data_IF_305722672969
#
_entry.id   IF_305722672969
#
_cell.length_a   1.000
_cell.length_b   1.000
_cell.length_c   1.000
_cell.angle_alpha   90.00
_cell.angle_beta   90.00
_cell.angle_gamma   90.00
#
_symmetry.space_group_name_H-M   'P 1'
#
loop_
_entity.id
_entity.type
_entity.pdbx_description
1 polymer ?
#
# COMPACT_ATOMS: atom_id res chain seq x y z
N UNK A 1 -14.36 0.43 -15.71
CA UNK A 1 -12.85 0.53 -14.97
C UNK A 1 -12.08 1.14 -14.96
N UNK A 2 -11.05 2.13 -13.88
CA UNK A 2 -10.15 3.20 -14.38
C UNK A 2 -9.14 2.43 -13.13
N UNK A 3 -7.47 2.59 -13.84
CA UNK A 3 -6.50 2.44 -13.06
C UNK A 3 -5.88 3.80 -13.05
N UNK A 4 -5.50 3.94 -12.03
CA UNK A 4 -5.02 6.04 -12.30
C UNK A 4 -3.40 6.08 -11.47
N UNK A 5 -2.53 5.98 -12.66
CA UNK A 5 -1.24 6.23 -12.69
C UNK A 5 -0.50 6.46 -11.11
N UNK A 6 0.79 5.70 -11.99
CA UNK A 6 1.72 6.49 -11.66
C UNK A 6 3.22 5.25 -12.08
N UNK A 7 4.26 5.93 -12.87
CA UNK A 7 5.68 5.72 -13.14
C UNK A 7 5.99 4.19 -12.42
N UNK A 8 5.94 4.33 -11.06
CA UNK A 8 6.68 3.62 -9.74
C UNK A 8 5.07 3.05 -9.25
N UNK A 9 4.41 2.73 -9.84
CA UNK A 9 3.12 1.60 -8.61
C UNK A 9 3.41 0.31 -8.86
N UNK A 10 4.03 0.13 -8.24
CA UNK A 10 4.45 -1.36 -8.41
C UNK A 10 2.84 -2.57 -8.03
N UNK A 11 1.93 -1.92 -6.77
CA UNK A 11 0.70 -2.10 -6.35
C UNK A 11 -0.03 -2.20 -7.43
N UNK A 12 -0.33 -0.86 -7.98
CA UNK A 12 -0.86 -0.89 -9.42
C UNK A 12 -0.64 -1.95 -10.01
N UNK A 13 0.39 -2.24 -10.87
CA UNK A 13 0.78 -3.06 -11.78
C UNK A 13 -0.04 -4.53 -11.54
N UNK A 14 0.42 -4.54 -10.04
CA UNK A 14 -0.02 -6.08 -8.96
C UNK A 14 -1.56 -6.45 -9.53
N UNK A 15 -2.35 -4.98 -9.05
CA UNK A 15 -3.67 -4.99 -9.36
C UNK A 15 -4.02 -5.17 -10.76
N UNK A 16 -3.38 -4.41 -11.66
CA UNK A 16 -3.52 -4.07 -12.97
C UNK A 16 -3.49 -5.27 -13.74
N UNK A 17 -2.77 -6.26 -12.78
CA UNK A 17 -2.22 -7.50 -14.10
C UNK A 17 -3.63 -8.39 -13.50
N UNK A 18 -3.84 -8.59 -12.54
CA UNK A 18 -5.28 -9.25 -11.83
C UNK A 18 -6.58 -9.53 -12.53
N UNK A 19 -6.88 -7.60 -12.66
CA UNK A 19 -8.33 -6.87 -13.80
C UNK A 19 -8.32 -7.44 -14.93
N UNK A 20 -7.04 -7.84 -15.27
CA UNK A 20 -6.68 -7.56 -16.79
C UNK A 20 -6.87 -9.01 -17.57
N UNK A 21 -6.28 -9.81 -16.67
CA UNK A 21 -6.18 -11.41 -16.78
C UNK A 21 -7.71 -11.53 -16.30
N UNK A 22 -8.67 -11.62 -15.44
CA UNK A 22 -10.02 -11.58 -14.69
C UNK A 22 -10.79 -11.02 -16.50
N UNK A 23 -10.46 -10.89 -17.28
CA UNK A 23 -11.59 -10.36 -18.32
C UNK A 23 -13.31 -10.43 -18.26
N UNK A 24 -13.55 -9.35 -16.92
CA UNK A 24 -14.47 -9.15 -16.51
C UNK A 24 -14.90 -7.88 -16.88
N UNK A 25 -13.34 -7.21 -17.20
CA UNK A 25 -13.66 -5.57 -16.90
C UNK A 25 -13.25 -4.76 -18.20
N UNK A 26 -13.36 -3.55 -19.14
CA UNK A 26 -12.94 -2.90 -19.82
C UNK A 26 -11.94 -2.08 -18.31
N UNK A 27 -10.64 -1.92 -18.82
CA UNK A 27 -9.75 -1.69 -18.19
C UNK A 27 -9.13 -0.37 -18.66
N UNK A 28 -8.84 0.94 -18.25
CA UNK A 28 -8.55 1.70 -18.91
C UNK A 28 -7.41 2.48 -17.71
N UNK A 29 -6.15 2.69 -18.00
CA UNK A 29 -5.20 3.52 -17.39
C UNK A 29 -4.64 4.47 -17.89
N UNK A 30 -4.65 5.63 -16.80
CA UNK A 30 -4.58 7.30 -16.99
C UNK A 30 -3.30 7.31 -16.25
N UNK A 31 -2.46 7.58 -17.55
CA UNK A 31 -1.16 7.78 -17.18
C UNK A 31 -0.42 9.40 -17.32
N UNK A 32 0.70 9.99 -17.04
CA UNK A 32 1.12 11.29 -16.99
C UNK A 32 2.23 11.16 -18.10
N UNK A 33 2.64 10.05 -18.63
CA UNK A 33 3.31 9.79 -20.02
C UNK A 33 3.13 8.77 -20.54
N UNK A 34 3.33 8.44 -21.83
CA UNK A 34 3.17 6.68 -22.56
C UNK A 34 3.75 5.78 -22.21
N UNK A 35 2.55 5.01 -21.86
CA UNK A 35 2.80 3.40 -21.39
C UNK A 35 2.25 2.66 -22.33
N UNK A 36 3.63 2.25 -23.65
CA UNK A 36 3.55 1.33 -24.40
C UNK A 36 3.28 -0.02 -23.69
N UNK A 37 4.02 -0.64 -22.81
CA UNK A 37 3.91 -1.46 -22.15
C UNK A 37 2.95 -2.43 -21.91
N UNK A 38 1.86 -1.16 -21.08
CA UNK A 38 0.64 -1.57 -20.51
C UNK A 38 -0.25 -1.58 -21.49
N UNK A 39 -0.15 -1.00 -23.05
CA UNK A 39 -0.74 -1.42 -24.16
C UNK A 39 -1.13 -2.46 -24.79
N UNK A 40 0.13 -3.05 -24.88
CA UNK A 40 0.62 -4.05 -25.20
C UNK A 40 -0.13 -5.57 -24.60
N UNK A 41 -0.46 -5.59 -23.12
CA UNK A 41 -1.13 -6.23 -22.09
C UNK A 41 -2.92 -6.02 -22.18
N UNK A 42 -3.32 -5.15 -22.62
CA UNK A 42 -4.27 -4.96 -23.63
C UNK A 42 -4.96 -4.14 -22.37
N UNK A 43 -4.35 -3.30 -21.88
CA UNK A 43 -4.91 -2.09 -20.94
C UNK A 43 -5.99 -0.84 -22.17
N UNK A 44 -6.28 -0.13 -21.93
CA UNK A 44 -6.82 1.26 -22.82
C UNK A 44 -5.72 2.30 -21.85
N UNK A 45 -4.72 2.79 -22.76
CA UNK A 45 -4.05 3.49 -22.03
C UNK A 45 -4.62 4.86 -22.22
N UNK A 46 -4.64 5.77 -21.38
CA UNK A 46 -4.78 7.47 -21.56
C UNK A 46 -3.90 8.41 -21.23
N UNK A 47 -3.23 9.14 -21.76
CA UNK A 47 -2.02 10.04 -21.40
C UNK A 47 -3.74 11.07 -20.83
N UNK A 48 -3.06 11.72 -19.46
CA UNK A 48 -4.12 12.62 -19.07
C UNK A 48 -2.89 13.66 -18.26
N UNK A 49 -3.67 14.98 -17.92
CA UNK A 49 -3.44 16.23 -17.20
C UNK A 49 -4.44 15.81 -16.04
N UNK A 50 -3.83 15.90 -14.77
CA UNK A 50 -4.65 16.19 -13.60
C UNK A 50 -4.81 17.38 -13.13
N UNK A 51 -4.38 18.08 -13.18
CA UNK A 51 -4.93 20.08 -13.44
C UNK A 51 -5.95 20.16 -14.60
N UNK A 52 -6.34 19.15 -15.64
CA UNK A 52 -7.28 19.52 -16.62
C UNK A 52 -8.58 18.49 -16.09
N UNK A 53 -9.54 19.05 -15.29
CA UNK A 53 -10.52 18.16 -14.64
C UNK A 53 -11.55 18.14 -15.99
N UNK A 54 -11.50 19.11 -17.12
CA UNK A 54 -12.76 18.69 -17.86
C UNK A 54 -12.37 17.54 -19.00
N UNK A 55 -11.00 17.63 -18.40
CA UNK A 55 -10.82 16.54 -19.27
C UNK A 55 -10.81 15.16 -18.95
N UNK A 56 -10.21 15.09 -17.93
CA UNK A 56 -10.59 13.75 -16.75
C UNK A 56 -12.37 13.72 -16.48
N UNK A 57 -13.03 14.73 -16.72
CA UNK A 57 -14.24 14.32 -16.40
C UNK A 57 -14.55 13.90 -18.03
N UNK A 58 -14.70 13.91 -19.12
CA UNK A 58 -14.97 14.01 -20.28
C UNK A 58 -14.24 12.01 -20.26
N UNK A 59 -13.14 12.07 -19.92
CA UNK A 59 -12.68 10.26 -19.84
C UNK A 59 -13.23 9.45 -18.85
N UNK A 60 -13.65 9.89 -18.13
CA UNK A 60 -14.44 9.27 -16.92
C UNK A 60 -16.08 9.14 -16.81
N UNK A 61 -16.57 9.60 -18.13
CA UNK A 61 -17.95 9.30 -18.63
C UNK A 61 -18.11 7.69 -18.69
N UNK A 62 -19.19 7.21 -17.86
CA UNK A 62 -19.22 5.80 -18.40
C UNK A 62 -18.69 4.89 -17.69
N UNK A 63 -18.00 5.09 -16.48
CA UNK A 63 -17.17 4.36 -15.79
C UNK A 63 -17.71 4.31 -14.37
N UNK A 64 -17.59 3.13 -14.15
CA UNK A 64 -18.07 2.56 -12.91
C UNK A 64 -17.34 2.68 -11.37
N UNK A 65 -16.26 2.77 -11.57
CA UNK A 65 -14.92 2.51 -10.63
C UNK A 65 -13.68 3.06 -10.92
N UNK A 66 -13.26 3.58 -9.93
CA UNK A 66 -11.89 4.10 -10.14
C UNK A 66 -10.66 3.77 -9.00
N UNK A 67 -10.01 3.59 -9.10
CA UNK A 67 -8.72 3.01 -8.47
C UNK A 67 -7.86 4.12 -8.36
N UNK A 68 -7.18 4.61 -7.47
CA UNK A 68 -6.20 6.00 -7.67
C UNK A 68 -5.06 4.99 -6.99
N UNK A 69 -3.90 5.16 -7.84
CA UNK A 69 -2.64 4.89 -7.61
C UNK A 69 -1.35 6.06 -7.58
N UNK A 70 -2.11 7.41 -7.57
CA UNK A 70 -1.13 8.61 -7.10
C UNK A 70 -0.07 8.20 -5.69
N UNK A 71 0.97 8.01 -6.01
CA UNK A 71 1.81 8.39 -5.00
C UNK A 71 1.77 9.36 -4.39
N UNK A 72 1.56 9.55 -2.91
CA UNK A 72 1.22 10.05 -1.61
C UNK A 72 2.46 11.70 -1.33
N UNK A 73 3.63 11.06 -2.05
CA UNK A 73 4.82 11.95 -2.09
C UNK A 73 5.21 12.85 -3.17
N UNK A 74 4.45 12.34 -4.21
CA UNK A 74 4.70 13.32 -5.36
C UNK A 74 4.11 14.55 -5.44
N UNK A 75 4.37 15.52 -6.18
CA UNK A 75 4.62 16.97 -6.35
C UNK A 75 3.04 17.33 -6.60
N UNK A 76 2.49 17.73 -5.44
CA UNK A 76 1.30 17.73 -5.99
C UNK A 76 0.27 16.53 -5.90
N UNK A 77 0.37 15.83 -5.43
CA UNK A 77 -0.66 14.59 -4.84
C UNK A 77 -2.21 14.48 -4.57
N UNK A 78 -2.00 15.32 -3.39
CA UNK A 78 -3.42 15.99 -2.81
C UNK A 78 -4.21 16.55 -3.82
N UNK A 79 -3.53 17.49 -4.86
CA UNK A 79 -4.46 18.46 -5.72
C UNK A 79 -5.13 17.39 -6.92
N UNK A 80 -3.66 16.74 -7.46
CA UNK A 80 -4.63 15.68 -8.34
C UNK A 80 -5.52 14.55 -7.95
N UNK A 81 -5.40 13.77 -6.38
CA UNK A 81 -6.34 13.63 -6.23
C UNK A 81 -7.53 14.10 -6.30
N UNK A 82 -7.97 15.09 -5.63
CA UNK A 82 -8.85 15.81 -5.36
C UNK A 82 -9.80 16.33 -6.63
N UNK A 83 -8.58 16.82 -7.60
CA UNK A 83 -9.35 17.05 -9.20
C UNK A 83 -9.78 15.56 -10.10
N UNK A 84 -9.56 14.41 -9.05
CA UNK A 84 -9.72 13.08 -9.88
C UNK A 84 -11.25 12.95 -8.97
N UNK A 85 -11.42 13.54 -7.75
CA UNK A 85 -12.50 12.92 -7.20
C UNK A 85 -13.63 13.60 -7.51
N UNK A 86 -13.48 15.20 -7.76
CA UNK A 86 -14.52 15.93 -8.76
C UNK A 86 -14.84 15.63 -9.89
N UNK A 87 -13.86 15.63 -10.56
CA UNK A 87 -14.18 14.61 -12.06
C UNK A 87 -14.81 13.02 -12.56
N UNK A 88 -14.44 12.57 -11.24
CA UNK A 88 -15.47 11.59 -10.71
C UNK A 88 -17.19 11.83 -10.36
N UNK A 89 -16.89 12.60 -9.62
CA UNK A 89 -18.11 12.77 -9.27
C UNK A 89 -19.09 13.73 -10.49
N UNK A 90 -18.59 14.67 -11.22
CA UNK A 90 -18.89 14.97 -12.01
C UNK A 90 -19.38 13.91 -13.13
N UNK A 91 -18.50 13.25 -13.20
CA UNK A 91 -18.44 12.64 -14.46
C UNK A 91 -20.16 10.82 -14.07
N UNK A 92 -20.12 10.99 -12.92
CA UNK A 92 -21.30 10.01 -12.47
C UNK A 92 -21.10 8.80 -12.12
N UNK A 93 -19.41 8.59 -11.95
CA UNK A 93 -18.74 7.39 -11.90
C UNK A 93 -19.46 7.04 -9.74
N UNK A 94 -19.57 5.77 -10.09
CA UNK A 94 -20.18 4.92 -8.85
C UNK A 94 -19.28 5.15 -7.46
N UNK A 95 -17.89 4.52 -7.53
CA UNK A 95 -16.90 4.07 -6.95
C UNK A 95 -15.80 4.82 -6.72
N UNK A 96 -15.15 4.80 -5.53
CA UNK A 96 -13.72 5.48 -5.53
C UNK A 96 -13.13 4.95 -4.91
N UNK A 97 -11.50 4.46 -5.00
CA UNK A 97 -10.52 4.20 -4.24
C UNK A 97 -9.41 5.12 -4.07
N UNK A 98 -9.15 5.49 -3.31
CA UNK A 98 -8.29 6.85 -3.21
C UNK A 98 -6.69 6.16 -2.76
N UNK A 99 -5.53 6.54 -3.06
CA UNK A 99 -3.98 6.33 -2.68
C UNK A 99 -4.03 6.03 -1.78
N UNK A 100 -4.56 5.09 -0.85
CA UNK A 100 -4.56 4.21 0.81
C UNK A 100 -3.31 3.12 0.71
N UNK A 101 -3.60 2.00 0.01
CA UNK A 101 -2.90 0.76 0.00
C UNK A 101 -1.73 0.81 1.03
N UNK A 102 -1.98 0.91 2.44
CA UNK A 102 -1.08 0.84 3.42
C UNK A 102 -1.78 0.58 4.57
N UNK A 103 -0.86 1.42 5.84
CA UNK A 103 -1.25 1.74 7.17
C UNK A 103 -2.69 2.31 6.78
N UNK A 104 -3.41 1.98 8.51
CA UNK A 104 -4.44 3.29 8.06
C UNK A 104 -4.44 4.82 8.37
N UNK A 105 -5.56 5.27 7.74
CA UNK A 105 -5.41 6.61 8.64
C UNK A 105 -5.67 7.34 9.53
N UNK A 106 -4.72 8.73 9.43
CA UNK A 106 -4.25 9.27 10.48
C UNK A 106 -3.20 8.76 11.21
N UNK A 107 -2.57 8.12 10.38
CA UNK A 107 -1.28 7.26 10.96
C UNK A 107 -0.40 7.96 11.50
N UNK A 108 0.17 9.42 11.52
CA UNK A 108 0.94 10.38 12.21
C UNK A 108 2.54 9.91 11.06
N UNK A 109 2.33 8.70 10.39
CA UNK A 109 3.45 8.32 9.06
C UNK A 109 3.96 9.48 8.47
N UNK A 110 5.09 9.81 8.57
CA UNK A 110 5.61 10.76 7.71
C UNK A 110 5.76 10.61 5.90
N UNK A 111 5.18 11.73 5.04
CA UNK A 111 4.25 11.33 4.11
C UNK A 111 3.22 11.06 3.67
N UNK A 112 2.20 10.62 5.08
CA UNK A 112 1.09 10.27 4.31
C UNK A 112 -0.15 11.05 4.93
N UNK A 113 0.23 12.59 5.41
CA UNK A 113 -0.36 13.45 5.50
C UNK A 113 -1.46 13.90 4.37
N UNK A 114 -0.85 13.30 3.02
CA UNK A 114 -1.78 13.54 1.64
C UNK A 114 -2.51 12.64 1.66
N UNK A 115 -2.74 11.34 2.26
CA UNK A 115 -3.75 10.27 2.38
C UNK A 115 -5.11 11.09 3.62
N UNK A 116 -4.51 11.41 4.14
CA UNK A 116 -5.11 12.16 5.43
C UNK A 116 -6.34 13.48 5.12
N UNK A 117 -5.58 14.27 4.19
CA UNK A 117 -6.26 15.73 3.40
C UNK A 117 -7.36 14.89 2.21
N UNK A 118 -7.16 13.57 1.85
CA UNK A 118 -8.06 13.05 0.54
C UNK A 118 -9.09 12.81 1.42
N UNK A 119 -8.74 11.95 2.43
CA UNK A 119 -9.55 11.43 3.02
C UNK A 119 -11.09 12.14 3.41
N UNK A 120 -10.44 13.55 4.15
CA UNK A 120 -11.10 14.06 4.61
C UNK A 120 -11.99 14.94 3.37
N UNK A 121 -11.42 15.29 2.63
CA UNK A 121 -11.73 15.61 1.18
C UNK A 121 -13.24 14.85 0.81
N UNK A 122 -13.03 13.25 1.02
CA UNK A 122 -14.15 12.32 0.24
C UNK A 122 -15.21 12.36 1.62
N UNK A 123 -14.78 13.05 2.59
CA UNK A 123 -15.77 13.08 3.79
C UNK A 123 -17.01 14.30 3.23
N UNK A 124 -15.88 15.66 2.54
CA UNK A 124 -16.42 16.39 3.00
C UNK A 124 -17.65 16.87 1.59
N UNK A 125 -16.85 16.02 0.74
CA UNK A 125 -17.81 15.62 -0.86
C UNK A 125 -19.63 15.13 -0.19
N UNK A 126 -19.06 13.98 0.50
CA UNK A 126 -20.58 13.37 0.98
C UNK A 126 -21.26 13.51 1.70
N UNK A 127 -20.73 14.86 3.14
CA UNK A 127 -21.37 15.27 4.52
C UNK A 127 -23.00 15.46 3.98
N UNK A 128 -23.45 15.99 3.32
CA UNK A 128 -24.64 16.43 3.45
C UNK A 128 -25.46 15.21 2.49
N UNK A 129 -24.92 14.63 1.21
CA UNK A 129 -25.45 13.30 0.76
C UNK A 129 -24.61 12.33 0.39
N UNK A 130 -24.90 11.39 -0.06
CA UNK A 130 -23.70 10.74 -0.31
C UNK A 130 -23.48 10.53 -2.20
N UNK A 131 -22.83 11.14 -2.45
CA UNK A 131 -22.61 11.80 -3.61
C UNK A 131 -21.38 10.52 -4.88
N UNK A 132 -20.24 9.89 -3.79
CA UNK A 132 -19.47 8.90 -4.67
C UNK A 132 -19.21 8.26 -3.34
N UNK A 133 -19.35 6.34 -3.70
CA UNK A 133 -19.52 5.67 -2.76
C UNK A 133 -17.45 5.50 -2.62
N UNK A 134 -16.82 5.25 -1.89
CA UNK A 134 -15.28 5.59 -1.71
C UNK A 134 -14.89 4.21 -0.82
N UNK A 135 -14.11 3.87 -0.43
CA UNK A 135 -13.49 2.55 0.24
C UNK A 135 -11.73 3.01 -0.01
N UNK A 136 -11.74 2.80 1.45
CA UNK A 136 -9.92 3.45 1.87
C UNK A 136 -9.13 1.76 1.72
N UNK A 137 -8.80 0.85 1.18
CA UNK A 137 -7.90 -0.08 0.98
C UNK A 137 -6.79 -0.46 2.05
N UNK A 138 -6.85 -0.90 3.02
CA UNK A 138 -5.87 -0.90 4.05
C UNK A 138 -5.25 -2.00 4.47
N UNK A 139 -4.49 -2.95 3.58
CA UNK A 139 -3.72 -4.06 3.64
C UNK A 139 -2.57 -4.37 4.49
N UNK A 140 -2.41 -2.95 6.00
CA UNK A 140 -1.28 -2.96 6.57
C UNK A 140 0.06 -2.89 5.94
N UNK A 141 1.26 -4.10 6.20
CA UNK A 141 2.70 -3.89 5.71
C UNK A 141 2.37 -4.93 5.01
N UNK A 142 2.98 -4.82 3.58
CA UNK A 142 2.88 -5.78 2.44
C UNK A 142 4.24 -6.48 3.15
N UNK A 143 3.26 -7.86 3.29
CA UNK A 143 4.28 -9.36 4.09
C UNK A 143 5.87 -9.61 2.55
N UNK A 144 5.69 -9.00 1.64
CA UNK A 144 6.37 -9.04 0.91
C UNK A 144 7.97 -8.67 1.06
N UNK A 145 7.90 -7.49 1.82
CA UNK A 145 8.90 -6.78 2.10
C UNK A 145 10.07 -7.77 3.17
N UNK A 146 9.10 -9.28 3.81
CA UNK A 146 9.99 -10.55 4.57
C UNK A 146 10.45 -10.98 3.88
N UNK A 147 10.65 -11.07 1.86
CA UNK A 147 11.24 -12.18 1.35
C UNK A 147 12.58 -11.08 0.75
N UNK A 148 12.91 -10.05 1.80
CA UNK A 148 14.13 -9.04 1.14
C UNK A 148 15.53 -10.11 1.49
N UNK A 149 16.66 -10.32 0.55
CA UNK A 149 16.26 -9.58 -1.02
C UNK A 149 15.80 -10.26 -1.97
N UNK A 150 15.36 -11.80 -1.54
CA UNK A 150 14.74 -12.36 -2.61
C UNK A 150 13.63 -11.65 -3.28
N UNK A 151 12.77 -11.77 -4.48
CA UNK A 151 11.69 -11.32 -4.54
C UNK A 151 10.55 -12.14 -4.94
N UNK A 152 9.63 -11.84 -4.26
CA UNK A 152 8.43 -12.45 -3.82
C UNK A 152 6.78 -11.66 -4.42
N UNK A 153 7.27 -10.93 -5.81
CA UNK A 153 6.08 -10.28 -6.53
C UNK A 153 7.18 -10.12 -7.43
N UNK A 154 6.21 -9.77 -8.56
CA UNK A 154 6.19 -9.07 -10.18
C UNK A 154 6.88 -7.86 -10.00
N UNK A 155 5.86 -6.71 -9.68
CA UNK A 155 6.19 -5.71 -9.85
C UNK A 155 6.16 -4.73 -8.28
N UNK A 156 5.89 -4.92 -7.42
CA UNK A 156 6.21 -4.66 -6.32
C UNK A 156 7.71 -4.44 -6.08
N UNK A 157 8.32 -3.02 -5.96
CA UNK A 157 9.78 -3.27 -5.73
C UNK A 157 9.75 -3.49 -4.06
N UNK A 158 10.78 -4.61 -3.38
CA UNK A 158 11.06 -5.12 -2.62
C UNK A 158 12.46 -4.30 -1.64
N UNK A 159 12.56 -3.74 -0.56
CA UNK A 159 13.46 -2.99 0.14
C UNK A 159 13.52 -4.02 1.66
N UNK A 160 14.69 -4.14 1.87
CA UNK A 160 15.25 -4.61 3.59
C UNK A 160 14.32 -3.00 4.46
N UNK A 161 13.88 -3.80 5.23
CA UNK A 161 12.97 -2.70 6.83
C UNK A 161 13.34 -3.56 7.89
N UNK A 162 12.88 -3.19 9.19
CA UNK A 162 13.37 -3.51 10.36
C UNK A 162 13.23 -5.05 10.63
N UNK A 163 13.02 -5.96 10.28
CA UNK A 163 12.79 -7.43 10.18
C UNK A 163 13.38 -7.82 9.20
N UNK A 164 15.45 -7.79 9.23
CA UNK A 164 16.20 -8.35 8.29
C UNK A 164 16.10 -9.79 8.27
N UNK A 165 15.08 -10.61 7.90
CA UNK A 165 15.61 -12.29 7.82
C UNK A 165 16.70 -12.77 7.03
N UNK A 166 17.01 -11.92 6.33
CA UNK A 166 18.37 -12.74 5.77
C UNK A 166 19.84 -12.56 6.71
N UNK A 167 20.06 -11.70 7.05
CA UNK A 167 21.11 -11.41 8.40
C UNK A 167 20.60 -12.28 9.76
N UNK A 168 18.92 -12.59 9.97
CA UNK A 168 18.64 -12.74 11.16
C UNK A 168 18.95 -11.73 12.39
N UNK A 169 17.78 -10.42 11.94
CA UNK A 169 18.07 -9.53 12.80
C UNK A 169 17.00 -8.68 12.85
N UNK A 170 16.64 -8.13 13.75
CA UNK A 170 15.24 -7.14 13.88
C UNK A 170 15.58 -5.78 14.55
N UNK A 171 14.98 -4.50 14.54
CA UNK A 171 14.89 -3.26 15.15
C UNK A 171 13.55 -3.11 15.67
N UNK A 172 13.23 -2.79 16.81
CA UNK A 172 11.70 -3.21 17.55
C UNK A 172 11.64 -2.48 18.35
N UNK A 173 10.86 -1.81 19.06
CA UNK A 173 10.34 -0.60 20.11
C UNK A 173 10.55 -1.50 21.52
N UNK A 174 11.27 -0.55 22.59
CA UNK A 174 11.55 -1.52 23.18
C UNK A 174 10.49 -2.22 24.62
N UNK A 175 9.75 -0.91 24.32
CA UNK A 175 8.91 -1.17 25.92
C UNK A 175 7.36 -1.83 24.82
N UNK A 176 7.36 -1.95 23.83
CA UNK A 176 5.67 -2.59 23.45
C UNK A 176 5.38 -3.42 22.19
N UNK A 177 5.33 -4.46 22.81
CA UNK A 177 4.91 -5.97 21.46
C UNK A 177 4.04 -5.38 20.68
N UNK A 178 4.64 -4.44 19.57
CA UNK A 178 3.14 -3.62 18.71
C UNK A 178 2.26 -4.34 17.73
N UNK A 179 0.81 -4.93 17.60
CA UNK A 179 0.32 -5.21 16.61
C UNK A 179 0.62 -4.70 14.91
N UNK A 180 0.86 -5.72 14.39
CA UNK A 180 0.92 -5.50 13.26
C UNK A 180 -0.03 -6.34 12.13
N UNK A 181 -0.59 -5.88 11.00
CA UNK A 181 -1.07 -6.49 9.99
C UNK A 181 -0.15 -6.60 8.74
N UNK A 182 0.10 -8.25 8.23
CA UNK A 182 0.47 -8.36 7.17
C UNK A 182 -0.22 -8.98 6.05
N UNK A 183 -0.32 -8.61 4.42
CA UNK A 183 -0.86 -8.98 4.02
C UNK A 183 0.06 -9.40 2.71
N UNK A 184 -0.11 -10.09 1.82
CA UNK A 184 0.66 -10.03 0.61
C UNK A 184 0.35 -8.89 -0.36
N UNK A 185 1.07 -8.43 -1.32
CA UNK A 185 0.33 -7.45 -2.18
C UNK A 185 -0.34 -8.40 -3.58
N UNK A 186 -0.61 -9.59 -3.46
CA UNK A 186 -1.23 -10.42 -4.57
C UNK A 186 -2.11 -10.84 -3.71
N UNK A 187 -2.43 -11.10 -2.57
CA UNK A 187 -3.94 -10.99 -2.11
C UNK A 187 -4.40 -9.54 -1.77
N UNK A 188 -3.78 -8.52 -1.42
CA UNK A 188 -4.48 -7.35 -1.81
C UNK A 188 -5.04 -7.03 -3.25
N UNK A 189 -4.48 -7.34 -4.16
CA UNK A 189 -4.68 -7.49 -5.62
C UNK A 189 -6.11 -8.31 -6.09
N UNK A 190 -6.01 -9.45 -5.81
CA UNK A 190 -7.41 -10.74 -5.48
C UNK A 190 -8.32 -10.03 -4.34
N UNK A 191 -7.99 -9.37 -3.73
CA UNK A 191 -9.25 -8.63 -2.77
C UNK A 191 -10.01 -7.46 -3.53
N UNK A 192 -9.19 -6.34 -4.10
CA UNK A 192 -9.22 -5.49 -4.97
C UNK A 192 -10.04 -5.70 -6.18
N UNK A 193 -10.09 -6.53 -7.12
CA UNK A 193 -10.39 -7.55 -8.00
C UNK A 193 -11.91 -7.59 -7.89
N UNK A 194 -11.89 -8.77 -6.45
CA UNK A 194 -13.44 -9.10 -5.91
C UNK A 194 -14.36 -7.76 -5.42
N UNK A 195 -13.54 -6.62 -5.01
CA UNK A 195 -14.11 -5.56 -4.30
C UNK A 195 -14.93 -4.75 -5.84
N UNK A 196 -14.63 -4.97 -6.50
CA UNK A 196 -15.06 -4.21 -7.42
C UNK A 196 -16.17 -5.14 -8.39
N UNK A 197 -15.74 -6.85 -8.40
CA UNK A 197 -17.44 -7.09 -8.59
C UNK A 197 -18.20 -7.35 -7.76
N UNK A 198 -18.23 -7.05 -6.39
CA UNK A 198 -19.13 -7.22 -5.24
C UNK A 198 -20.63 -6.06 -5.26
N UNK A 199 -21.31 -6.96 -5.43
CA UNK A 199 -22.58 -6.13 -5.31
C UNK A 199 -23.15 -5.31 -4.30
N UNK A 200 -22.52 -5.38 -2.96
CA UNK A 200 -23.25 -4.32 -2.14
C UNK A 200 -22.43 -3.26 -2.31
N UNK A 201 -22.78 -2.71 -0.91
CA UNK A 201 -21.73 -1.21 -0.18
C UNK A 201 -20.88 -1.38 -0.18
N UNK A 202 -19.57 -0.76 -0.70
CA UNK A 202 -18.23 -0.77 -0.02
C UNK A 202 -17.98 -0.02 1.28
N UNK A 203 -17.11 -0.72 2.03
CA UNK A 203 -16.94 -0.15 3.72
C UNK A 203 -15.88 1.02 3.30
N UNK A 204 -16.52 1.95 4.03
CA UNK A 204 -15.64 3.56 3.51
C UNK A 204 -14.19 2.92 4.61
N UNK A 205 -13.79 2.69 5.26
CA UNK A 205 -12.48 1.58 5.93
C UNK A 205 -12.72 0.02 5.47
N UNK A 206 -11.45 -0.25 4.27
CA UNK A 206 -11.82 -1.59 4.04
C UNK A 206 -10.38 -2.30 4.19
N UNK A 207 -9.95 -2.66 5.67
CA UNK A 207 -8.88 -3.52 5.87
C UNK A 207 -9.03 -5.16 5.49
N UNK A 208 -8.11 -5.20 5.29
CA UNK A 208 -7.70 -6.73 4.51
C UNK A 208 -6.42 -7.14 5.14
N UNK A 209 -6.89 -8.47 5.66
CA UNK A 209 -5.81 -9.26 6.62
C UNK A 209 -5.05 -10.58 6.42
N UNK A 210 -3.88 -10.35 5.71
CA UNK A 210 -3.27 -12.07 5.88
C UNK A 210 -3.24 -12.32 7.76
N UNK A 211 -2.49 -11.89 7.79
CA UNK A 211 -2.29 -11.98 9.43
C UNK A 211 -1.86 -10.72 10.16
N UNK A 212 -2.45 -10.83 11.43
CA UNK A 212 -2.22 -10.08 12.38
C UNK A 212 -1.70 -10.57 13.88
N UNK A 213 -0.31 -10.26 13.80
CA UNK A 213 0.64 -10.82 14.57
C UNK A 213 1.37 -9.80 15.69
N UNK A 214 1.96 -9.80 16.43
CA UNK A 214 3.22 -9.04 17.21
C UNK A 214 4.53 -9.54 16.82
N UNK A 215 5.49 -7.96 17.23
CA UNK A 215 6.92 -8.14 16.65
C UNK A 215 7.27 -9.15 16.91
N UNK A 216 7.15 -9.69 18.32
CA UNK A 216 7.81 -11.10 18.76
C UNK A 216 7.28 -12.29 18.53
N UNK A 217 5.97 -12.09 18.08
CA UNK A 217 5.89 -13.58 17.25
C UNK A 217 6.24 -13.60 16.16
N UNK A 218 6.16 -12.62 15.06
CA UNK A 218 6.87 -12.10 13.93
C UNK A 218 8.26 -13.05 14.24
N UNK A 219 8.96 -12.52 14.75
CA UNK A 219 10.59 -13.04 15.27
C UNK A 219 10.56 -14.39 15.82
N UNK A 220 9.54 -14.52 16.36
CA UNK A 220 9.44 -16.38 17.00
C UNK A 220 9.35 -17.34 16.03
N UNK A 221 8.16 -16.79 14.53
CA UNK A 221 7.71 -17.37 13.47
C UNK A 221 9.49 -17.89 12.58
N UNK A 222 10.02 -16.51 12.08
CA UNK A 222 11.06 -15.87 11.55
C UNK A 222 12.18 -17.25 12.06
N UNK A 223 12.44 -16.70 13.50
CA UNK A 223 13.72 -17.74 14.28
C UNK A 223 13.42 -19.23 13.99
N UNK A 224 12.07 -19.63 13.82
CA UNK A 224 11.72 -21.18 13.59
C UNK A 224 12.41 -21.69 12.19
N UNK A 225 12.57 -20.84 11.46
CA UNK A 225 12.73 -21.31 9.79
C UNK A 225 13.96 -20.66 10.00
N UNK A 226 15.14 -19.51 10.59
CA UNK A 226 15.37 -19.08 9.77
C UNK A 226 17.12 -19.51 10.97
N UNK A 227 16.91 -19.43 12.50
CA UNK A 227 17.61 -19.95 13.46
C UNK A 227 17.23 -18.56 14.02
N UNK A 228 18.36 -18.86 15.10
CA UNK A 228 18.64 -17.49 16.00
C UNK A 228 18.67 -16.10 15.64
N UNK A 229 17.57 -15.06 16.08
CA UNK A 229 17.44 -13.27 15.72
C UNK A 229 18.33 -12.86 16.32
N UNK A 230 19.20 -11.53 16.32
CA UNK A 230 19.66 -10.49 17.09
C UNK A 230 18.97 -9.32 16.95
N UNK A 231 18.22 -8.80 18.06
CA UNK A 231 17.02 -8.16 18.33
C UNK A 231 17.83 -6.48 18.54
N UNK A 232 17.46 -5.71 18.28
CA UNK A 232 17.85 -4.28 18.88
C UNK A 232 16.61 -3.67 19.44
N UNK A 233 16.49 -2.89 20.48
CA UNK A 233 15.34 -2.16 20.69
C UNK A 233 15.67 -1.01 20.77
N UNK A 234 14.31 0.02 20.40
CA UNK A 234 14.76 1.41 20.22
C UNK A 234 13.56 2.10 21.08
N UNK A 235 14.03 2.80 21.99
CA UNK A 235 13.07 3.82 23.12
C UNK A 235 11.74 4.08 22.24
N UNK A 236 11.09 4.64 23.01
CA UNK A 236 9.52 5.40 22.31
C UNK A 236 10.20 6.92 22.16
N UNK A 237 10.64 7.55 22.95
CA UNK A 237 11.23 8.95 23.06
C UNK A 237 12.51 9.02 21.63
N UNK A 238 12.98 8.15 21.74
CA UNK A 238 14.22 7.87 20.24
C UNK A 238 13.33 7.74 18.71
N UNK A 239 12.68 6.77 18.89
CA UNK A 239 11.84 6.70 17.80
C UNK A 239 11.08 7.83 17.45
N UNK A 240 10.38 8.91 17.91
CA UNK A 240 9.36 9.67 18.03
C UNK A 240 10.75 10.99 17.34
N UNK A 241 11.69 11.64 18.12
CA UNK A 241 12.99 12.22 18.06
C UNK A 241 13.58 11.27 16.59
N UNK A 242 13.40 10.95 15.83
CA UNK A 242 13.89 10.39 14.60
C UNK A 242 15.23 9.45 14.09
N UNK A 243 15.25 8.70 15.66
CA UNK A 243 17.07 8.62 16.12
C UNK A 243 16.44 6.95 16.08
N UNK A 244 17.04 6.05 15.02
CA UNK A 244 17.87 4.94 15.82
C UNK A 244 18.54 4.12 16.97
N UNK A 245 19.94 4.68 16.91
CA UNK A 245 20.91 4.63 17.58
C UNK A 245 21.25 3.47 17.74
N UNK A 246 20.88 2.46 16.71
CA UNK A 246 21.29 1.06 15.92
C UNK A 246 22.72 0.40 15.39
N UNK A 247 23.03 -0.73 15.65
CA UNK A 247 24.37 -0.63 15.52
C UNK A 247 24.41 -0.80 13.58
N UNK A 248 22.81 -1.20 13.20
CA UNK A 248 23.04 -1.05 11.37
C UNK A 248 21.49 -0.62 11.23
N UNK A 249 21.36 0.16 9.95
CA UNK A 249 19.93 0.73 9.70
C UNK A 249 20.02 -0.35 7.93
N UNK A 250 18.71 -0.60 7.87
CA UNK A 250 18.60 -1.15 6.25
C UNK A 250 18.81 0.07 5.85
N UNK A 251 19.08 -0.99 4.77
CA UNK A 251 19.33 1.06 3.41
C UNK A 251 18.28 0.74 2.87
N UNK A 252 17.19 1.74 2.05
CA UNK A 252 16.35 1.62 1.97
C UNK A 252 16.80 2.58 0.42
N UNK A 253 17.21 1.84 -0.65
CA UNK A 253 17.73 2.32 -2.38
C UNK A 253 16.55 2.39 -2.89
N UNK A 254 15.73 3.26 -3.61
CA UNK A 254 14.95 3.42 -4.71
C UNK A 254 15.36 4.24 -5.97
N UNK A 255 15.45 3.63 -7.05
CA UNK A 255 15.58 4.25 -8.67
C UNK A 255 14.49 5.84 -8.43
N UNK A 256 14.02 5.83 -7.83
CA UNK A 256 13.49 7.41 -7.87
C UNK A 256 14.04 8.59 -6.63
N UNK A 257 14.99 8.00 -6.04
CA UNK A 257 16.08 9.22 -5.33
C UNK A 257 17.25 9.69 -6.20
N UNK A 258 16.99 11.25 -5.64
CA UNK A 258 17.53 12.36 -6.13
C UNK A 258 19.10 11.89 -6.02
N UNK A 259 19.70 12.14 -7.50
CA UNK A 259 21.37 11.77 -7.05
C UNK A 259 21.79 13.00 -5.48
N UNK A 260 22.74 12.09 -5.01
CA UNK A 260 23.38 13.06 -3.88
C UNK A 260 22.80 12.79 -2.67
N UNK A 261 21.20 11.90 -2.69
CA UNK A 261 20.63 11.41 -1.34
C UNK A 261 21.38 10.90 -0.56
N UNK A 262 21.24 11.81 0.42
CA UNK A 262 22.09 10.40 1.47
C UNK A 262 21.32 9.07 2.79
N UNK A 263 21.51 8.04 1.31
CA UNK A 263 20.85 7.45 1.85
C UNK A 263 20.56 6.30 3.05
N UNK A 264 21.55 6.81 4.00
CA UNK A 264 21.60 5.78 5.37
C UNK A 264 20.31 7.14 6.31
N UNK A 265 20.27 8.23 6.12
CA UNK A 265 19.99 9.31 6.85
C UNK A 265 18.01 9.42 6.43
N UNK A 266 18.01 8.99 4.92
CA UNK A 266 17.09 8.57 4.61
C UNK A 266 16.04 7.15 4.87
N UNK A 267 16.96 5.98 5.08
CA UNK A 267 16.51 4.89 5.40
C UNK A 267 16.62 4.86 7.47
N UNK A 268 17.31 5.40 7.56
CA UNK A 268 16.85 6.06 9.13
C UNK A 268 15.42 6.63 9.92
N UNK A 269 15.20 7.68 8.71
CA UNK A 269 13.90 8.38 9.26
C UNK A 269 12.77 7.56 8.39
N UNK A 270 13.30 6.71 7.28
CA UNK A 270 11.85 5.91 7.16
C UNK A 270 11.83 4.69 8.07
N UNK A 271 12.48 3.91 8.51
CA UNK A 271 12.65 2.99 9.52
C UNK A 271 11.89 3.25 11.01
N UNK A 272 12.56 4.86 11.07
CA UNK A 272 11.96 5.68 12.63
C UNK A 272 10.27 6.11 12.22
N UNK A 273 9.76 6.39 10.91
CA UNK A 273 8.39 6.78 10.77
C UNK A 273 7.76 4.90 10.65
N UNK A 274 8.55 3.60 10.38
CA UNK A 274 7.51 2.18 10.04
C UNK A 274 7.41 2.47 11.90
N UNK A 275 8.33 2.43 12.36
CA UNK A 275 8.30 2.15 14.17
C UNK A 275 7.36 2.42 14.67
N UNK A 276 7.10 4.29 14.42
CA UNK A 276 6.04 4.99 14.65
C UNK A 276 5.04 4.99 14.63
N UNK A 277 4.90 4.21 13.47
CA UNK A 277 3.50 3.86 12.98
C UNK A 277 3.19 2.77 13.55
N UNK A 278 4.48 1.56 14.29
CA UNK A 278 3.74 0.62 15.14
C UNK A 278 3.55 1.11 16.53
N UNK A 279 4.33 1.90 17.64
CA UNK A 279 3.88 2.60 18.48
C UNK A 279 2.32 3.24 18.60
N UNK A 280 2.06 3.30 17.86
CA UNK A 280 0.47 3.92 16.93
C UNK A 280 -0.57 3.10 16.89
N UNK A 281 -0.46 1.53 16.73
CA UNK A 281 -0.94 0.81 16.22
C UNK A 281 -1.61 0.92 15.02
N UNK A 282 -1.02 1.82 14.22
CA UNK A 282 -1.58 2.46 12.75
C UNK A 282 -1.32 0.81 11.77
N UNK A 283 -0.12 0.18 11.72
CA UNK A 283 -0.12 -1.14 10.89
C UNK A 283 -1.27 -2.03 11.20
N UNK A 284 -1.77 -1.75 12.52
CA UNK A 284 -2.79 -2.98 12.98
C UNK A 284 -4.24 -2.73 11.97
N UNK A 285 -4.07 -2.70 11.45
CA UNK A 285 -5.68 -2.54 10.59
C UNK A 285 -7.10 -3.57 10.67
N UNK A 286 -8.25 -3.31 10.38
CA UNK A 286 -9.36 -3.91 10.16
C UNK A 286 -9.25 -5.07 9.41
N UNK A 287 -10.46 -5.80 8.97
CA UNK A 287 -10.78 -7.25 8.60
C UNK A 287 -11.86 -6.48 7.31
N UNK A 288 -12.34 -5.67 7.21
CA UNK A 288 -14.07 -5.66 6.92
C UNK A 288 -13.80 -6.51 5.32
N UNK A 289 -12.94 -6.34 4.23
CA UNK A 289 -12.93 -7.18 3.18
C UNK A 289 -12.71 -8.58 3.40
N UNK A 290 -12.05 -9.31 4.93
CA UNK A 290 -11.80 -10.28 4.85
C UNK A 290 -13.65 -11.10 5.86
N UNK A 291 -14.12 -10.21 5.72
CA UNK A 291 -15.38 -10.65 6.45
C UNK A 291 -16.40 -10.65 5.28
N UNK A 292 -15.94 -9.57 4.14
CA UNK A 292 -17.14 -9.84 3.15
C UNK A 292 -17.34 -10.66 1.60
N UNK A 293 -15.73 -10.92 2.09
CA UNK A 293 -14.99 -12.20 1.07
C UNK A 293 -14.70 -13.43 1.05
N UNK A 294 -15.53 -14.21 2.83
CA UNK A 294 -14.98 -15.21 3.29
C UNK A 294 -14.80 -16.59 2.82
N UNK A 295 -14.62 -16.68 1.78
CA UNK A 295 -14.32 -17.63 0.75
C UNK A 295 -12.98 -17.49 0.41
N UNK A 296 -12.48 -16.27 0.41
CA UNK A 296 -11.73 -15.67 -0.26
C UNK A 296 -9.77 -16.07 0.90
N UNK A 297 -9.24 -17.11 0.13
CA UNK A 297 -8.03 -17.25 1.53
C UNK A 297 -7.12 -16.67 1.26
N UNK A 298 -6.52 -16.20 2.43
CA UNK A 298 -5.77 -15.33 2.35
C UNK A 298 -4.52 -15.61 2.91
N UNK A 299 -2.97 -15.53 2.75
CA UNK A 299 -1.93 -15.93 2.95
C UNK A 299 -1.37 -15.60 4.37
N UNK A 300 -1.32 -16.23 4.78
CA UNK A 300 -0.30 -16.02 6.48
C UNK A 300 0.77 -15.69 6.62
N UNK A 301 1.30 -14.96 7.53
CA UNK A 301 3.18 -14.73 7.79
C UNK A 301 3.22 -16.04 7.45
N UNK A 302 2.99 -17.55 8.98
CA UNK A 302 4.15 -18.52 8.15
C UNK A 302 4.09 -19.34 7.11
N UNK A 303 2.81 -19.44 6.31
CA UNK A 303 2.85 -19.87 4.85
C UNK A 303 4.01 -19.03 3.64
N UNK A 304 3.75 -17.54 3.85
CA UNK A 304 4.21 -17.01 3.16
C UNK A 304 6.18 -17.06 3.61
N UNK A 305 6.29 -17.31 4.95
CA UNK A 305 8.03 -17.12 5.10
C UNK A 305 8.43 -18.66 5.29
N UNK A 306 7.73 -19.79 5.18
CA UNK A 306 7.83 -21.27 5.05
C UNK A 306 8.16 -21.08 3.08
N UNK A 307 7.61 -20.80 2.49
CA UNK A 307 7.59 -20.74 0.98
C UNK A 307 8.65 -19.82 0.70
N UNK A 308 9.08 -18.61 1.01
CA UNK A 308 9.78 -17.31 0.13
C UNK A 308 11.32 -17.85 1.11
N UNK A 309 11.49 -18.56 2.34
CA UNK A 309 12.95 -18.83 2.66
C UNK A 309 13.36 -20.43 2.21
N UNK A 310 12.49 -21.13 2.17
CA UNK A 310 12.84 -22.80 1.87
C UNK A 310 13.79 -22.68 0.85
N UNK A 311 15.01 -23.11 1.36
CA UNK A 311 16.23 -23.67 0.85
C UNK A 311 17.13 -22.44 0.70
N UNK A 312 16.96 -21.34 1.62
CA UNK A 312 17.80 -19.89 1.16
C UNK A 312 18.57 -20.26 2.38
N UNK A 313 19.73 -19.47 2.16
CA UNK A 313 21.04 -19.44 3.09
C UNK A 313 20.89 -18.85 4.49
#
# INVERSE_FOLDING_TARGET
MWLIDAPFLDVGREVLDVLIHGQKHQVTVFTRTAAPDLTAQGANVVQVDYDDKDALTRYLRGVHTVLSFIVPTAVRAGAAQKNLIDASIAAGVRRFAPSEWAARSSSGIAGYSVKDEVHDYLKEVNKDRKVLEYCLFQPGMFMNYLSFPYPSTKHLQIFGLQYDLQNRRAIVPSDIDCPMTFTTVQDLAKVVAEAVDHQGEWPQTGGISGSRITSSELIRLAESIRGPFSVETVPAEAIEAGKLNTSWVPLIELPSMPPGTDVRAFSEAGICSVLRGALRETWAVSDEWNKLLPNLKMTTVQEFLGEVWEGKP
#
